data_IF_206505910316
#
_entry.id   IF_206505910316
#
_cell.length_a   1.000
_cell.length_b   1.000
_cell.length_c   1.000
_cell.angle_alpha   90.00
_cell.angle_beta   90.00
_cell.angle_gamma   90.00
#
_symmetry.space_group_name_H-M   'P 1'
#
loop_
_entity.id
_entity.type
_entity.pdbx_description
1 polymer ?
#
# COMPACT_ATOMS: atom_id res chain seq x y z
N UNK A 1 14.97 14.33 29.69
CA UNK A 1 14.32 15.52 28.81
C UNK A 1 14.69 15.35 27.42
N UNK A 2 13.97 15.77 26.35
CA UNK A 2 14.15 16.16 24.90
C UNK A 2 15.37 15.08 24.17
N UNK A 3 14.33 14.47 22.86
CA UNK A 3 14.60 14.29 21.91
C UNK A 3 15.74 13.78 21.66
N UNK A 4 15.21 12.23 21.06
CA UNK A 4 15.86 11.68 19.50
C UNK A 4 14.62 11.75 18.37
N UNK A 5 14.72 12.50 17.69
CA UNK A 5 13.11 11.86 16.44
C UNK A 5 13.83 12.32 15.38
N UNK A 6 14.69 11.44 14.41
CA UNK A 6 15.50 11.85 13.36
C UNK A 6 15.10 10.31 12.11
N UNK A 7 14.41 10.66 11.59
CA UNK A 7 14.29 9.07 10.44
C UNK A 7 15.49 9.62 9.55
N UNK A 8 16.20 8.58 9.05
CA UNK A 8 17.51 8.87 8.22
C UNK A 8 17.86 9.19 7.00
N UNK A 9 16.99 10.35 6.67
CA UNK A 9 17.24 11.04 5.04
C UNK A 9 18.24 11.04 4.65
N UNK A 10 18.98 10.65 3.76
CA UNK A 10 20.26 11.23 3.54
C UNK A 10 20.54 12.64 2.56
N UNK A 11 20.22 13.56 3.05
CA UNK A 11 20.70 14.75 2.16
C UNK A 11 21.81 15.93 2.53
N UNK A 12 22.72 15.61 1.29
CA UNK A 12 23.79 16.58 1.95
C UNK A 12 24.02 18.06 1.85
N UNK A 13 23.75 19.02 2.95
CA UNK A 13 23.60 20.71 2.77
C UNK A 13 24.90 21.16 3.53
N UNK A 14 25.40 22.24 2.91
CA UNK A 14 26.75 22.79 3.31
C UNK A 14 26.50 23.81 4.55
N UNK A 15 26.81 23.83 5.99
CA UNK A 15 27.26 24.37 6.78
C UNK A 15 27.18 26.04 6.87
N UNK A 16 26.72 27.29 6.95
CA UNK A 16 27.00 28.68 7.27
C UNK A 16 26.94 28.79 8.21
N UNK A 17 27.51 29.32 9.33
CA UNK A 17 27.16 29.71 10.95
C UNK A 17 27.18 30.96 11.34
N UNK A 18 26.36 31.26 11.95
CA UNK A 18 25.71 32.74 12.57
C UNK A 18 25.96 32.79 14.16
N UNK A 19 25.88 33.33 15.14
CA UNK A 19 25.95 33.29 16.33
C UNK A 19 25.06 34.03 16.91
N UNK A 20 24.47 33.95 18.04
CA UNK A 20 24.13 35.11 19.48
C UNK A 20 23.66 34.02 20.26
N UNK A 21 23.57 33.75 21.69
CA UNK A 21 24.02 34.43 22.78
C UNK A 21 22.52 35.12 23.56
N UNK A 22 22.38 34.15 24.90
CA UNK A 22 22.05 34.69 25.91
C UNK A 22 20.74 34.84 26.83
N UNK A 23 20.82 34.11 27.93
CA UNK A 23 20.66 34.79 29.04
C UNK A 23 18.74 34.27 29.40
N UNK A 24 18.26 34.34 30.72
CA UNK A 24 18.91 33.81 32.08
C UNK A 24 17.63 33.40 33.09
N UNK A 25 17.69 33.01 34.47
CA UNK A 25 16.75 33.29 35.82
C UNK A 25 15.28 31.81 35.27
N UNK A 26 15.09 31.02 36.44
CA UNK A 26 15.21 30.62 37.95
C UNK A 26 14.11 31.73 38.80
N UNK A 27 13.38 30.55 38.94
CA UNK A 27 12.68 31.15 40.38
C UNK A 27 12.08 29.60 41.00
N UNK A 28 12.02 29.82 42.41
CA UNK A 28 10.83 28.46 43.29
C UNK A 28 11.20 29.46 44.38
N UNK A 29 9.80 28.79 45.60
CA UNK A 29 9.68 27.10 45.46
C UNK A 29 8.06 27.03 45.47
N UNK A 30 7.11 26.66 47.24
CA UNK A 30 7.27 26.21 48.26
C UNK A 30 6.14 25.51 48.43
N UNK A 31 6.65 23.92 48.95
CA UNK A 31 6.04 23.32 50.26
C UNK A 31 5.24 23.44 51.59
N UNK A 32 5.24 22.28 51.82
CA UNK A 32 4.50 22.34 53.47
C UNK A 32 2.58 22.08 53.49
N UNK A 33 1.93 21.33 54.35
CA UNK A 33 2.18 20.25 55.52
C UNK A 33 1.23 19.78 56.25
N UNK A 34 1.31 18.51 56.79
CA UNK A 34 0.80 18.08 58.32
C UNK A 34 -0.68 17.60 57.96
N UNK A 35 -1.76 16.87 58.66
CA UNK A 35 -1.76 16.73 60.02
C UNK A 35 -1.96 15.02 60.09
N UNK A 36 -1.45 14.08 60.74
CA UNK A 36 -2.05 12.86 61.06
C UNK A 36 -2.98 12.57 62.48
N UNK A 37 -3.47 11.23 62.39
CA UNK A 37 -4.28 10.65 63.84
C UNK A 37 -4.33 9.10 63.88
N UNK A 38 -3.45 8.39 64.89
CA UNK A 38 -3.90 7.04 65.15
C UNK A 38 -4.98 6.83 66.07
N UNK A 39 -5.63 5.33 65.86
CA UNK A 39 -6.13 5.23 66.59
C UNK A 39 -6.18 3.33 66.27
N UNK A 40 -6.29 2.60 67.06
CA UNK A 40 -5.17 0.91 67.26
C UNK A 40 -6.64 0.10 67.20
N UNK A 41 -5.94 -0.91 66.30
CA UNK A 41 -6.09 -2.44 66.39
C UNK A 41 -7.49 -2.85 65.94
N UNK A 42 -7.95 -4.57 65.28
CA UNK A 42 -8.04 -5.58 65.68
C UNK A 42 -6.98 -6.20 64.29
N UNK A 43 -7.05 -7.68 64.69
CA UNK A 43 -5.90 -9.25 64.15
C UNK A 43 -6.95 -9.45 63.26
N UNK A 44 -6.31 -9.87 61.92
CA UNK A 44 -7.26 -10.82 61.12
C UNK A 44 -6.28 -11.22 60.32
N UNK A 45 -5.38 -12.31 60.13
CA UNK A 45 -4.66 -12.79 58.95
C UNK A 45 -5.85 -13.36 57.54
N UNK A 46 -5.27 -12.28 56.91
CA UNK A 46 -5.70 -12.98 55.09
C UNK A 46 -4.44 -13.10 54.37
N UNK A 47 -4.42 -14.08 53.77
CA UNK A 47 -2.94 -13.51 52.70
C UNK A 47 -3.45 -12.95 51.70
N UNK A 48 -3.08 -12.27 51.10
CA UNK A 48 -3.19 -11.26 49.92
C UNK A 48 -1.76 -11.89 48.90
N UNK A 49 -2.17 -12.50 48.27
CA UNK A 49 -1.28 -13.24 47.55
C UNK A 49 -0.83 -12.39 45.99
N UNK A 50 -0.59 -11.13 47.03
CA UNK A 50 0.02 -9.99 46.11
C UNK A 50 1.36 -10.43 44.95
N UNK A 51 1.38 -10.96 43.90
CA UNK A 51 2.18 -10.85 42.91
C UNK A 51 2.55 -9.86 42.72
N UNK A 52 3.84 -8.82 43.28
CA UNK A 52 4.48 -7.92 43.22
C UNK A 52 5.56 -8.71 41.87
N UNK A 53 4.68 -8.11 40.83
CA UNK A 53 5.50 -8.03 39.62
C UNK A 53 7.31 -7.34 39.90
N UNK A 54 7.89 -8.17 39.90
CA UNK A 54 9.13 -7.61 40.74
C UNK A 54 9.88 -6.85 38.87
N UNK A 55 9.92 -6.20 38.59
CA UNK A 55 10.85 -5.31 37.83
C UNK A 55 12.36 -5.60 37.99
N UNK A 56 12.56 -6.44 37.79
CA UNK A 56 14.32 -6.90 37.60
C UNK A 56 14.59 -6.31 36.40
N UNK A 57 15.72 -5.06 36.82
CA UNK A 57 16.42 -4.51 36.06
C UNK A 57 16.76 -5.53 34.70
N UNK A 58 16.56 -5.67 33.55
CA UNK A 58 17.26 -6.37 32.70
C UNK A 58 18.81 -6.67 32.42
N UNK A 59 19.01 -7.92 32.61
CA UNK A 59 20.47 -8.38 32.29
C UNK A 59 21.35 -7.81 31.15
N UNK A 60 22.12 -7.80 31.42
CA UNK A 60 23.38 -7.52 30.21
C UNK A 60 23.71 -8.84 29.39
N UNK A 61 22.82 -9.70 29.55
CA UNK A 61 22.79 -10.84 28.62
C UNK A 61 21.17 -11.24 28.17
N UNK A 62 20.44 -10.31 28.69
CA UNK A 62 18.93 -10.04 28.16
C UNK A 62 19.17 -9.44 27.23
N UNK A 63 19.75 -8.28 27.61
CA UNK A 63 19.87 -7.07 26.37
C UNK A 63 20.24 -7.43 25.06
N UNK A 64 21.78 -8.37 25.62
CA UNK A 64 22.45 -8.94 24.37
C UNK A 64 21.91 -10.36 23.59
N UNK A 65 20.51 -10.97 24.19
CA UNK A 65 19.75 -11.84 23.46
C UNK A 65 18.96 -10.56 22.58
N UNK A 66 18.55 -9.76 23.03
CA UNK A 66 17.50 -8.99 22.05
C UNK A 66 18.38 -8.58 21.32
N UNK A 67 19.57 -7.52 21.05
CA UNK A 67 20.28 -7.15 20.50
C UNK A 67 20.85 -7.93 18.99
N UNK A 68 21.17 -9.46 19.54
CA UNK A 68 21.53 -10.66 18.18
C UNK A 68 20.25 -10.86 17.78
N UNK A 69 18.59 -10.68 18.07
CA UNK A 69 17.63 -10.59 17.00
C UNK A 69 17.45 -9.29 16.63
N UNK A 70 17.44 -8.06 16.93
CA UNK A 70 17.50 -7.11 16.25
C UNK A 70 18.00 -7.27 15.14
N UNK A 71 19.83 -7.23 15.25
CA UNK A 71 20.69 -7.29 13.90
C UNK A 71 20.35 -8.54 12.84
N UNK A 72 19.46 -9.22 13.27
CA UNK A 72 18.76 -10.61 12.25
C UNK A 72 17.81 -9.83 11.73
N UNK A 73 16.92 -9.41 12.28
CA UNK A 73 15.59 -8.37 11.47
C UNK A 73 16.07 -7.48 10.90
N UNK A 74 16.97 -6.45 11.23
CA UNK A 74 18.03 -5.24 10.67
C UNK A 74 18.15 -6.06 9.16
N UNK A 75 18.99 -7.41 9.20
CA UNK A 75 19.87 -7.85 8.08
C UNK A 75 18.44 -8.37 6.86
N UNK A 76 17.32 -8.92 7.34
CA UNK A 76 16.20 -9.13 6.62
C UNK A 76 15.46 -8.22 5.98
N UNK A 77 15.27 -6.80 6.44
CA UNK A 77 15.16 -5.57 6.07
C UNK A 77 15.59 -5.19 5.04
N UNK A 78 15.44 -5.71 3.74
CA UNK A 78 16.22 -5.57 2.50
C UNK A 78 15.43 -5.07 1.31
N UNK A 79 15.40 -4.25 0.57
CA UNK A 79 14.62 -5.12 -0.53
C UNK A 79 15.26 -5.56 -1.07
N UNK A 80 16.94 -5.79 -1.76
CA UNK A 80 17.70 -6.84 -2.42
C UNK A 80 17.58 -8.52 -1.84
N UNK A 81 16.82 -9.35 -2.59
CA UNK A 81 17.29 -10.29 -2.50
C UNK A 81 18.37 -11.20 -2.18
N UNK A 82 18.91 -12.01 -1.76
CA UNK A 82 20.13 -12.81 -1.91
C UNK A 82 20.26 -14.33 -1.95
N UNK A 83 21.46 -14.95 -2.10
CA UNK A 83 21.19 -16.27 -2.08
C UNK A 83 21.63 -17.06 -0.41
N UNK A 84 21.45 -16.10 0.52
CA UNK A 84 21.11 -16.60 1.89
C UNK A 84 19.91 -16.18 2.37
N UNK A 85 18.91 -15.27 1.64
CA UNK A 85 17.56 -14.71 2.31
C UNK A 85 16.99 -15.62 2.81
N UNK A 86 16.66 -16.92 2.45
CA UNK A 86 16.22 -17.59 2.86
C UNK A 86 17.04 -18.62 4.05
N UNK A 87 18.41 -18.23 4.34
CA UNK A 87 18.84 -18.99 5.75
C UNK A 87 18.70 -17.62 6.84
N UNK A 88 18.90 -16.71 6.18
CA UNK A 88 18.94 -15.47 6.89
C UNK A 88 17.30 -15.27 7.94
N UNK A 89 16.20 -15.13 7.18
CA UNK A 89 14.46 -15.06 7.56
C UNK A 89 14.23 -16.19 8.65
N UNK A 90 14.90 -17.65 8.10
CA UNK A 90 14.67 -18.90 9.15
C UNK A 90 15.46 -18.55 10.43
N UNK A 91 16.50 -18.11 9.93
CA UNK A 91 17.89 -17.51 11.37
C UNK A 91 17.01 -16.33 12.20
N UNK A 92 17.07 -15.48 12.09
CA UNK A 92 15.83 -14.16 12.49
C UNK A 92 14.72 -15.12 13.15
N UNK A 93 13.88 -15.61 12.62
CA UNK A 93 12.66 -16.37 12.97
C UNK A 93 13.24 -17.02 14.54
N UNK A 94 13.93 -18.52 13.96
CA UNK A 94 14.17 -18.90 14.63
C UNK A 94 15.55 -18.46 16.28
N UNK A 95 16.11 -17.38 16.25
CA UNK A 95 16.41 -16.74 17.31
C UNK A 95 15.25 -15.59 18.13
N UNK A 96 14.03 -15.27 17.45
CA UNK A 96 13.26 -14.50 18.30
C UNK A 96 12.92 -15.65 18.96
N UNK A 97 12.18 -16.82 18.42
CA UNK A 97 11.19 -17.74 19.09
C UNK A 97 12.25 -18.84 20.24
N UNK A 98 13.34 -18.32 20.75
CA UNK A 98 14.26 -18.47 21.39
C UNK A 98 14.23 -17.32 22.91
N UNK A 99 14.23 -16.33 22.67
CA UNK A 99 13.21 -15.07 23.14
C UNK A 99 12.45 -15.77 24.72
N UNK A 100 12.76 -15.16 25.74
CA UNK A 100 12.15 -15.03 26.57
C UNK A 100 10.70 -13.87 26.41
N UNK A 101 9.81 -13.51 26.51
CA UNK A 101 9.17 -12.43 26.57
C UNK A 101 9.42 -10.82 27.34
N UNK A 102 9.81 -10.71 27.89
CA UNK A 102 10.72 -9.86 28.76
C UNK A 102 12.21 -9.79 27.77
N UNK A 103 12.18 -10.43 27.08
CA UNK A 103 13.62 -10.35 25.69
C UNK A 103 13.34 -9.56 24.90
N UNK A 104 11.74 -10.27 24.43
CA UNK A 104 11.26 -9.13 22.62
C UNK A 104 10.96 -8.27 23.39
N UNK A 105 10.75 -7.42 24.47
CA UNK A 105 10.14 -5.74 24.76
C UNK A 105 11.69 -5.23 24.77
N UNK A 106 12.38 -6.03 24.49
CA UNK A 106 13.77 -5.44 24.36
C UNK A 106 14.63 -5.09 23.19
N UNK A 107 13.94 -5.96 22.34
CA UNK A 107 14.34 -5.58 20.65
C UNK A 107 14.26 -4.03 20.08
N UNK A 108 15.30 -3.46 20.29
CA UNK A 108 15.04 -2.10 19.31
C UNK A 108 16.69 -1.89 18.31
N UNK A 109 16.27 -1.99 17.03
CA UNK A 109 17.44 -2.20 15.87
C UNK A 109 17.17 -0.50 14.99
N UNK A 110 16.91 -0.70 13.78
CA UNK A 110 17.11 0.49 13.02
C UNK A 110 16.14 0.45 12.57
N UNK A 111 15.43 -1.14 11.85
CA UNK A 111 14.27 -1.21 11.57
C UNK A 111 13.40 -2.49 12.40
N UNK A 112 13.89 -3.22 13.57
CA UNK A 112 14.01 -3.90 14.32
C UNK A 112 12.85 -3.44 15.72
N UNK A 113 11.90 -4.15 15.92
CA UNK A 113 10.74 -3.67 17.08
C UNK A 113 10.48 -4.96 17.63
N UNK A 114 9.60 -4.72 19.22
CA UNK A 114 9.08 -6.18 19.61
C UNK A 114 7.99 -6.57 19.13
N UNK A 115 6.92 -5.15 18.00
CA UNK A 115 5.96 -6.38 17.00
C UNK A 115 6.45 -7.01 15.57
N UNK A 116 7.74 -6.79 15.40
CA UNK A 116 8.13 -7.04 13.70
C UNK A 116 7.47 -8.60 14.13
N UNK A 117 8.08 -9.57 14.63
CA UNK A 117 7.67 -11.06 14.73
C UNK A 117 6.22 -10.80 16.07
N UNK A 118 6.01 -9.98 17.12
CA UNK A 118 5.03 -10.31 18.07
C UNK A 118 3.71 -9.95 18.01
N UNK A 119 3.39 -9.17 16.65
CA UNK A 119 2.45 -8.31 16.49
C UNK A 119 1.36 -9.54 16.15
N UNK A 120 -0.07 -9.65 16.56
CA UNK A 120 -0.97 -10.34 15.88
C UNK A 120 -1.38 -9.13 14.69
N UNK A 121 -1.15 -10.19 13.97
CA UNK A 121 -2.10 -9.87 12.13
C UNK A 121 -3.04 -10.82 11.72
N UNK A 122 -3.44 -11.33 12.61
CA UNK A 122 -4.60 -12.45 11.97
C UNK A 122 -3.93 -13.98 11.50
N UNK A 123 -4.66 -14.23 11.10
CA UNK A 123 -4.74 -15.93 10.76
C UNK A 123 -4.06 -16.48 9.18
N UNK A 124 -2.75 -16.67 8.86
CA UNK A 124 -1.80 -17.06 7.68
C UNK A 124 -2.61 -18.20 7.44
N UNK A 125 -2.83 -18.92 7.77
CA UNK A 125 -3.84 -20.23 7.13
C UNK A 125 -5.18 -20.20 6.30
N UNK A 126 -5.75 -18.46 6.76
CA UNK A 126 -6.41 -18.48 5.56
C UNK A 126 -5.75 -18.39 4.14
N UNK A 127 -4.92 -17.34 4.02
CA UNK A 127 -4.14 -16.96 2.88
C UNK A 127 -3.85 -18.39 1.94
N UNK A 128 -3.61 -18.20 0.89
CA UNK A 128 -2.95 -18.94 -0.57
C UNK A 128 -1.91 -18.31 -1.67
N UNK A 129 -0.81 -18.40 -1.43
CA UNK A 129 0.33 -17.93 -1.80
C UNK A 129 -0.23 -17.69 -3.29
N UNK A 130 -0.45 -18.82 -3.64
CA UNK A 130 -0.67 -19.35 -5.06
C UNK A 130 0.35 -19.28 -5.82
N UNK A 131 1.49 -19.79 -5.76
CA UNK A 131 3.26 -19.81 -6.26
C UNK A 131 3.24 -21.72 -6.57
N UNK A 132 2.33 -22.11 -7.22
CA UNK A 132 2.25 -23.58 -7.86
C UNK A 132 2.51 -23.85 -8.82
N UNK A 133 3.18 -24.93 -9.50
CA UNK A 133 3.89 -24.89 -10.51
C UNK A 133 2.86 -26.04 -11.79
N UNK A 134 2.05 -26.87 -11.15
CA UNK A 134 1.33 -27.92 -12.15
C UNK A 134 -0.04 -26.64 -12.83
N UNK A 135 0.56 -25.89 -13.93
CA UNK A 135 -0.70 -24.78 -14.69
C UNK A 135 -0.44 -25.27 -16.05
N UNK A 136 -1.66 -24.73 -16.63
CA UNK A 136 -1.61 -24.90 -18.22
C UNK A 136 -0.50 -23.32 -19.10
N UNK A 137 -1.36 -23.09 -20.57
CA UNK A 137 -0.31 -22.16 -21.50
C UNK A 137 -1.04 -20.63 -21.22
N UNK A 138 -2.08 -20.76 -19.95
CA UNK A 138 -2.42 -19.25 -19.50
C UNK A 138 -1.53 -18.89 -18.47
N UNK A 139 -1.10 -17.81 -18.09
CA UNK A 139 -0.74 -17.08 -16.32
C UNK A 139 -1.42 -15.99 -16.19
N UNK A 140 -2.60 -15.82 -15.29
CA UNK A 140 -3.07 -14.34 -14.64
C UNK A 140 -1.99 -14.07 -13.35
N UNK A 141 -0.76 -13.02 -13.90
CA UNK A 141 -0.03 -12.65 -12.48
C UNK A 141 -0.36 -11.42 -11.91
N UNK A 142 -1.26 -11.71 -10.84
CA UNK A 142 -1.59 -10.70 -9.76
C UNK A 142 -0.34 -10.27 -9.24
N UNK A 143 -0.15 -8.57 -9.34
CA UNK A 143 0.86 -8.34 -8.60
C UNK A 143 0.64 -7.46 -7.54
N UNK A 144 1.03 -7.43 -6.38
CA UNK A 144 0.95 -6.34 -5.13
C UNK A 144 2.03 -5.72 -4.92
N UNK A 145 1.59 -4.74 -3.95
CA UNK A 145 3.08 -4.21 -3.02
C UNK A 145 3.41 -5.42 -2.12
N UNK A 146 2.10 -5.28 -1.61
CA UNK A 146 1.64 -6.90 -0.76
C UNK A 146 1.97 -6.53 0.77
N UNK A 147 1.59 -7.40 1.84
CA UNK A 147 0.96 -6.66 3.31
C UNK A 147 1.85 -8.27 4.16
N UNK A 148 2.71 -8.00 5.02
CA UNK A 148 2.91 -8.60 6.72
C UNK A 148 1.34 -8.80 7.48
N UNK A 149 0.39 -7.95 6.92
CA UNK A 149 -1.23 -8.37 7.87
C UNK A 149 -1.27 -9.72 6.97
N UNK A 150 -1.59 -10.48 7.96
CA UNK A 150 -2.12 -11.52 7.48
C UNK A 150 -3.89 -11.93 7.31
N UNK A 151 -4.93 -11.17 7.82
CA UNK A 151 -5.83 -11.01 7.48
C UNK A 151 -6.15 -10.17 6.68
N UNK A 152 -5.36 -9.27 5.98
CA UNK A 152 -5.54 -8.32 5.08
C UNK A 152 -5.15 -8.83 3.65
N UNK A 153 -4.08 -9.50 3.70
CA UNK A 153 -3.62 -10.46 3.04
C UNK A 153 -4.69 -11.44 2.51
N UNK A 154 -5.21 -12.23 3.24
CA UNK A 154 -6.90 -13.03 3.39
C UNK A 154 -8.02 -12.39 2.34
N UNK A 155 -7.85 -11.42 3.00
CA UNK A 155 -9.11 -10.93 2.80
C UNK A 155 -9.14 -9.32 1.93
N UNK A 156 -8.36 -9.18 1.57
CA UNK A 156 -8.18 -7.73 0.77
C UNK A 156 -7.34 -8.37 -0.91
N UNK A 157 -5.80 -8.96 -0.55
CA UNK A 157 -5.31 -9.49 -1.77
C UNK A 157 -5.85 -10.28 -2.40
N UNK A 158 -6.07 -11.63 -1.41
CA UNK A 158 -6.51 -12.85 -1.88
C UNK A 158 -8.09 -12.72 -2.73
N UNK A 159 -8.99 -11.74 -2.01
CA UNK A 159 -10.36 -11.17 -2.60
C UNK A 159 -10.34 -11.24 -4.17
N UNK A 160 -9.61 -10.21 -4.57
CA UNK A 160 -9.27 -10.17 -5.86
C UNK A 160 -8.84 -11.14 -6.32
N UNK A 161 -7.74 -11.84 -6.21
CA UNK A 161 -7.08 -13.25 -6.58
C UNK A 161 -8.45 -14.65 -7.12
N UNK A 162 -9.16 -14.51 -5.89
CA UNK A 162 -10.37 -14.98 -6.34
C UNK A 162 -11.47 -15.06 -6.94
N UNK A 163 -11.53 -13.71 -6.96
CA UNK A 163 -12.44 -12.81 -8.19
C UNK A 163 -12.15 -12.98 -9.50
N UNK A 164 -10.85 -12.47 -9.53
CA UNK A 164 -10.11 -12.70 -11.02
C UNK A 164 -10.28 -14.59 -11.24
N UNK A 165 -10.07 -15.46 -10.29
CA UNK A 165 -9.93 -17.10 -10.76
C UNK A 165 -11.52 -17.31 -10.84
N UNK A 166 -12.60 -16.78 -10.71
CA UNK A 166 -13.61 -17.21 -10.88
C UNK A 166 -14.41 -16.74 -12.40
N UNK A 167 -13.96 -15.34 -12.58
CA UNK A 167 -13.65 -14.68 -14.17
C UNK A 167 -13.34 -15.45 -14.71
N UNK A 168 -12.05 -15.66 -15.04
CA UNK A 168 -11.21 -16.46 -15.54
C UNK A 168 -10.75 -17.94 -15.43
N UNK A 169 -11.67 -18.90 -15.54
CA UNK A 169 -11.53 -20.36 -14.96
C UNK A 169 -10.53 -21.04 -15.87
N UNK A 170 -10.18 -20.22 -17.13
CA UNK A 170 -9.17 -21.18 -18.23
C UNK A 170 -7.87 -20.30 -18.29
N UNK A 171 -7.71 -19.91 -17.16
CA UNK A 171 -6.03 -18.80 -16.62
C UNK A 171 -6.00 -19.45 -15.47
N UNK A 172 -4.60 -19.44 -15.24
CA UNK A 172 -3.90 -19.84 -13.88
C UNK A 172 -3.59 -18.69 -13.10
N UNK A 173 -4.54 -18.36 -11.85
CA UNK A 173 -4.37 -16.96 -11.08
C UNK A 173 -2.92 -17.33 -9.85
N UNK A 174 -1.71 -16.47 -10.41
CA UNK A 174 -0.78 -16.29 -9.94
C UNK A 174 -0.35 -15.66 -8.96
N UNK A 175 0.37 -14.74 -7.91
CA UNK A 175 0.56 -14.35 -7.21
C UNK A 175 2.40 -13.52 -6.84
N UNK A 176 2.58 -12.54 -7.22
CA UNK A 176 4.01 -11.97 -6.93
C UNK A 176 4.08 -10.89 -6.06
N UNK A 177 4.94 -10.39 -5.16
CA UNK A 177 4.98 -9.45 -4.24
C UNK A 177 6.38 -8.50 -5.00
N UNK A 178 5.72 -7.06 -5.20
CA UNK A 178 6.99 -6.22 -5.39
C UNK A 178 7.67 -5.86 -4.05
N UNK A 179 7.27 -5.70 -3.09
CA UNK A 179 8.43 -5.32 -1.58
C UNK A 179 8.94 -6.58 -1.40
N UNK A 180 10.04 -6.62 -1.45
CA UNK A 180 11.08 -7.93 -0.77
C UNK A 180 11.03 -7.86 0.92
N UNK A 181 11.07 -6.46 1.08
CA UNK A 181 10.69 -6.36 2.77
C UNK A 181 9.78 -6.92 3.39
N UNK A 182 8.29 -7.26 2.70
CA UNK A 182 7.34 -8.03 2.95
C UNK A 182 7.26 -9.64 3.06
N UNK A 183 7.98 -9.79 1.46
CA UNK A 183 8.10 -11.31 1.16
C UNK A 183 9.02 -12.01 2.45
N UNK A 184 10.73 -11.10 2.68
CA UNK A 184 11.23 -11.55 3.84
C UNK A 184 10.76 -11.67 5.04
N UNK A 185 9.81 -10.94 5.60
CA UNK A 185 8.46 -11.13 6.92
C UNK A 185 7.87 -11.76 6.68
N UNK A 186 7.46 -11.82 5.54
CA UNK A 186 6.22 -13.01 5.64
C UNK A 186 6.85 -15.01 5.68
N UNK A 187 7.80 -14.81 4.44
CA UNK A 187 9.30 -15.83 4.46
C UNK A 187 9.07 -15.98 6.19
N UNK A 188 9.91 -15.33 6.95
CA UNK A 188 10.16 -15.46 8.34
C UNK A 188 9.37 -15.98 9.23
N UNK A 189 8.33 -15.12 9.15
CA UNK A 189 7.31 -15.05 10.38
C UNK A 189 6.35 -16.17 10.20
N UNK A 190 6.18 -16.93 9.24
CA UNK A 190 4.76 -17.44 8.87
C UNK A 190 4.97 -18.73 8.04
N UNK A 191 6.35 -19.01 7.68
CA UNK A 191 6.93 -20.04 6.66
C UNK A 191 6.38 -20.29 5.94
N UNK A 192 5.71 -18.69 5.55
CA UNK A 192 4.70 -18.56 3.61
C UNK A 192 5.91 -18.53 2.58
N UNK A 193 5.45 -18.98 1.42
CA UNK A 193 6.56 -18.70 0.66
C UNK A 193 5.71 -17.77 -0.46
N UNK A 194 6.14 -16.27 -0.91
CA UNK A 194 5.62 -15.30 -1.98
C UNK A 194 6.68 -15.36 -2.82
N UNK A 195 6.26 -15.57 -3.93
CA UNK A 195 7.64 -15.17 -5.14
C UNK A 195 7.26 -13.32 -5.59
N UNK A 196 9.19 -13.20 -5.06
CA UNK A 196 9.09 -11.65 -6.00
C UNK A 196 9.00 -11.73 -7.67
N UNK A 197 8.94 -10.42 -8.16
CA UNK A 197 8.90 -10.69 -9.76
C UNK A 197 9.94 -10.95 -10.28
N UNK A 198 10.94 -11.01 -10.21
CA UNK A 198 11.57 -12.12 -11.17
C UNK A 198 11.48 -13.84 -10.62
N UNK A 199 11.31 -14.05 -9.61
CA UNK A 199 11.10 -15.41 -9.39
C UNK A 199 9.78 -16.05 -9.72
N UNK A 200 8.82 -15.02 -10.12
CA UNK A 200 7.06 -15.29 -10.44
C UNK A 200 7.55 -15.54 -12.08
N UNK A 201 8.21 -14.67 -12.91
CA UNK A 201 8.59 -14.34 -13.70
C UNK A 201 9.40 -15.98 -14.21
N UNK A 202 10.66 -16.18 -13.68
CA UNK A 202 11.16 -17.32 -14.15
C UNK A 202 10.08 -18.35 -13.62
N UNK A 203 9.24 -18.27 -12.76
CA UNK A 203 8.59 -19.60 -12.72
C UNK A 203 7.44 -19.83 -13.45
N UNK A 204 6.69 -18.81 -14.44
CA UNK A 204 6.05 -18.54 -15.64
C UNK A 204 6.75 -19.43 -16.69
N UNK A 205 8.15 -19.51 -17.02
CA UNK A 205 8.66 -19.46 -17.91
C UNK A 205 9.19 -21.46 -18.06
N UNK A 206 9.44 -21.01 -17.18
CA UNK A 206 9.83 -22.83 -16.20
C UNK A 206 8.78 -23.97 -16.60
N UNK A 207 7.61 -23.11 -16.17
CA UNK A 207 5.94 -23.78 -15.95
C UNK A 207 5.67 -23.72 -17.85
N UNK A 208 6.23 -22.89 -18.75
CA UNK A 208 5.84 -23.18 -20.09
C UNK A 208 4.51 -22.51 -20.51
N UNK A 209 4.26 -21.40 -19.45
CA UNK A 209 3.36 -20.27 -20.33
C UNK A 209 3.60 -19.74 -21.40
N UNK A 210 2.89 -19.31 -21.93
CA UNK A 210 2.74 -18.65 -23.34
C UNK A 210 2.29 -17.26 -23.58
N UNK A 211 0.40 -17.61 -22.67
CA UNK A 211 0.03 -16.24 -22.54
C UNK A 211 0.25 -15.33 -20.99
N UNK A 212 0.64 -14.34 -20.81
CA UNK A 212 1.17 -13.82 -19.46
C UNK A 212 -0.04 -12.55 -19.69
N UNK A 213 -0.80 -12.68 -18.98
CA UNK A 213 -0.99 -11.43 -18.42
C UNK A 213 -0.98 -10.97 -16.86
N UNK A 214 -0.54 -9.31 -16.92
CA UNK A 214 0.06 -9.09 -15.40
C UNK A 214 -1.59 -8.73 -15.05
N UNK A 215 -2.12 -8.53 -13.84
CA UNK A 215 -2.88 -7.76 -13.11
C UNK A 215 -2.53 -7.02 -11.94
N UNK A 216 -1.50 -5.37 -11.70
CA UNK A 216 -1.41 -5.04 -10.74
C UNK A 216 -2.64 -4.61 -9.85
N UNK A 217 -1.98 -5.33 -8.96
CA UNK A 217 -3.04 -4.35 -7.80
C UNK A 217 -2.42 -2.96 -7.26
N UNK A 218 -1.72 -2.23 -7.94
CA UNK A 218 -1.22 -0.78 -7.82
C UNK A 218 -2.30 0.07 -7.86
N UNK A 219 -2.34 1.34 -6.95
CA UNK A 219 -3.11 2.06 -7.02
C UNK A 219 -3.79 2.90 -8.23
N UNK A 220 -2.11 3.19 -9.03
CA UNK A 220 -2.14 4.33 -10.27
C UNK A 220 -0.75 3.55 -11.14
N UNK A 221 -0.73 4.42 -12.17
CA UNK A 221 0.22 4.68 -12.82
C UNK A 221 1.29 5.14 -11.95
N UNK A 222 2.51 4.93 -11.53
CA UNK A 222 3.77 5.07 -10.23
C UNK A 222 4.95 4.45 -10.19
N UNK A 223 5.57 5.09 -9.97
CA UNK A 223 6.86 4.31 -9.80
C UNK A 223 6.81 2.59 -9.20
N UNK A 224 6.46 1.79 -8.79
CA UNK A 224 5.74 0.42 -8.54
C UNK A 224 5.14 0.20 -9.66
N UNK A 225 4.25 0.28 -10.22
CA UNK A 225 3.56 0.00 -11.86
C UNK A 225 4.91 0.16 -12.77
N UNK A 226 5.74 1.34 -12.90
CA UNK A 226 7.14 1.50 -13.69
C UNK A 226 8.01 0.30 -13.84
N UNK A 227 8.67 0.30 -12.12
CA UNK A 227 9.65 -1.06 -12.22
C UNK A 227 9.13 -2.02 -12.15
N UNK A 228 7.98 -2.47 -12.25
CA UNK A 228 7.13 -4.08 -12.58
C UNK A 228 6.93 -4.01 -13.94
N UNK A 229 6.65 -2.83 -14.78
CA UNK A 229 6.39 -2.67 -16.28
C UNK A 229 8.14 -2.53 -17.43
N UNK A 230 9.05 -2.62 -16.26
CA UNK A 230 10.84 -2.63 -16.80
C UNK A 230 10.76 -3.93 -16.88
N UNK A 231 10.76 -4.72 -15.69
CA UNK A 231 10.80 -5.94 -15.15
C UNK A 231 10.28 -7.04 -16.56
N UNK A 232 8.50 -6.98 -16.62
CA UNK A 232 8.32 -8.02 -17.58
C UNK A 232 8.48 -7.37 -19.73
N UNK A 233 8.78 -6.06 -19.34
CA UNK A 233 9.59 -6.28 -20.75
C UNK A 233 10.86 -6.37 -21.15
N UNK A 234 11.59 -7.06 -19.91
CA UNK A 234 12.93 -8.18 -20.04
C UNK A 234 12.72 -9.18 -20.16
N UNK A 235 11.38 -9.95 -20.02
CA UNK A 235 10.79 -11.34 -19.95
C UNK A 235 9.97 -11.45 -21.47
N UNK A 236 9.67 -10.28 -22.07
CA UNK A 236 8.35 -10.41 -23.32
C UNK A 236 8.63 -11.38 -24.39
N UNK A 237 10.07 -11.97 -24.55
CA UNK A 237 10.12 -12.63 -25.42
C UNK A 237 10.84 -14.26 -25.18
N UNK A 238 10.15 -14.49 -23.79
CA UNK A 238 10.03 -15.71 -23.43
C UNK A 238 8.66 -16.27 -24.14
N UNK A 239 7.78 -15.60 -23.95
CA UNK A 239 6.21 -15.72 -24.20
C UNK A 239 5.85 -15.49 -25.45
N UNK A 240 4.49 -16.61 -25.71
CA UNK A 240 4.01 -16.10 -27.14
C UNK A 240 3.09 -14.87 -27.15
N UNK A 241 2.67 -14.15 -26.30
CA UNK A 241 1.90 -13.00 -25.69
C UNK A 241 2.28 -12.68 -24.38
N UNK A 242 2.05 -11.64 -24.27
CA UNK A 242 1.77 -10.51 -22.63
C UNK A 242 1.16 -9.42 -22.47
N UNK A 243 0.04 -8.60 -21.99
CA UNK A 243 -0.45 -8.34 -21.65
C UNK A 243 -0.35 -7.67 -19.98
N UNK A 244 -0.44 -6.32 -19.95
CA UNK A 244 -0.89 -5.82 -18.57
C UNK A 244 -1.75 -4.86 -18.34
N UNK A 245 -2.39 -5.30 -17.48
CA UNK A 245 -3.82 -4.80 -17.48
C UNK A 245 -3.60 -3.34 -16.41
N UNK A 246 -4.84 -2.53 -16.67
CA UNK A 246 -4.59 -1.01 -15.52
C UNK A 246 -4.87 -1.19 -14.32
N UNK A 247 -4.15 -0.60 -13.68
CA UNK A 247 -4.14 -0.24 -12.51
C UNK A 247 -5.56 0.16 -11.19
N UNK A 248 -5.57 0.47 -10.01
CA UNK A 248 -7.12 0.35 -9.68
C UNK A 248 -7.69 1.92 -10.03
N UNK A 249 -7.32 3.07 -10.04
CA UNK A 249 -7.22 4.43 -10.80
C UNK A 249 -6.92 4.95 -12.07
N UNK A 250 -6.40 4.08 -12.67
CA UNK A 250 -5.97 3.73 -14.16
C UNK A 250 -4.81 5.02 -14.28
N UNK A 251 -4.37 5.25 -15.16
CA UNK A 251 -3.75 6.60 -15.83
C UNK A 251 -3.65 7.77 -14.69
N UNK A 252 -2.72 8.10 -14.57
CA UNK A 252 -2.50 9.55 -13.88
C UNK A 252 -2.70 10.49 -14.78
N UNK A 253 -3.46 11.57 -14.53
CA UNK A 253 -3.77 12.80 -15.57
C UNK A 253 -2.26 13.83 -15.33
N UNK A 254 -2.15 15.34 -16.19
CA UNK A 254 -1.39 16.19 -15.77
C UNK A 254 -2.09 17.04 -14.92
N UNK A 255 -3.19 17.13 -14.42
CA UNK A 255 -3.22 17.60 -12.93
C UNK A 255 -4.46 17.64 -12.66
N UNK A 256 -5.28 18.21 -11.16
CA UNK A 256 -6.05 17.47 -10.22
C UNK A 256 -7.37 17.64 -11.28
N UNK A 257 -7.69 18.45 -12.59
CA UNK A 257 -8.88 17.90 -12.60
C UNK A 257 -9.00 16.78 -13.91
N UNK A 258 -7.71 16.19 -14.22
CA UNK A 258 -7.71 15.10 -15.05
C UNK A 258 -8.17 13.92 -14.65
N UNK A 259 -9.79 13.72 -14.87
CA UNK A 259 -10.56 12.31 -14.09
C UNK A 259 -11.02 11.32 -14.90
N UNK A 260 -10.70 10.05 -15.07
CA UNK A 260 -10.89 9.09 -15.34
C UNK A 260 -12.07 8.29 -14.99
N UNK A 261 -12.65 7.55 -15.47
CA UNK A 261 -14.01 6.03 -14.81
C UNK A 261 -13.15 5.82 -14.10
N UNK A 262 -12.66 4.99 -13.88
CA UNK A 262 -12.03 4.32 -13.03
C UNK A 262 -11.80 5.00 -11.61
N UNK A 263 -11.00 6.39 -11.24
CA UNK A 263 -10.96 7.13 -10.08
C UNK A 263 -12.60 7.65 -9.99
N UNK A 264 -13.34 7.52 -10.74
CA UNK A 264 -15.15 7.63 -10.27
C UNK A 264 -15.85 6.18 -9.74
N UNK A 265 -15.52 5.21 -10.14
CA UNK A 265 -16.04 3.71 -9.93
C UNK A 265 -15.20 3.93 -8.16
N UNK A 266 -13.83 3.56 -8.14
CA UNK A 266 -13.53 3.55 -6.93
C UNK A 266 -13.88 4.71 -5.87
N UNK A 267 -14.41 6.41 -6.23
CA UNK A 267 -14.48 6.77 -5.48
C UNK A 267 -16.17 7.04 -5.06
N UNK A 268 -16.81 6.02 -5.68
CA UNK A 268 -18.08 5.43 -5.42
C UNK A 268 -18.39 4.69 -4.32
N UNK A 269 -17.31 3.19 -4.85
CA UNK A 269 -17.49 2.15 -4.06
C UNK A 269 -16.47 2.66 -2.80
N UNK A 270 -16.02 3.32 -2.44
CA UNK A 270 -15.34 3.27 -0.92
C UNK A 270 -16.00 4.41 -0.27
N UNK A 271 -17.52 5.28 -0.96
CA UNK A 271 -17.95 6.42 0.24
C UNK A 271 -19.52 5.16 0.17
N UNK A 272 -19.59 4.50 -0.76
CA UNK A 272 -20.80 3.57 -0.35
C UNK A 272 -20.36 3.12 0.56
N UNK A 273 -19.41 2.17 0.60
CA UNK A 273 -19.00 1.15 1.66
C UNK A 273 -18.55 1.53 3.09
N UNK A 274 -18.06 2.73 3.26
CA UNK A 274 -17.86 3.64 4.59
C UNK A 274 -19.25 4.27 4.96
N UNK A 275 -20.10 4.58 4.32
CA UNK A 275 -21.21 4.71 4.49
C UNK A 275 -22.39 3.50 5.06
N UNK A 276 -22.28 2.58 4.35
CA UNK A 276 -22.76 1.43 5.12
C UNK A 276 -22.10 0.86 6.35
N UNK A 277 -20.97 0.79 6.56
CA UNK A 277 -20.22 0.07 7.37
C UNK A 277 -20.09 0.92 8.78
N UNK A 278 -20.59 2.53 8.50
CA UNK A 278 -20.98 3.66 9.80
C UNK A 278 -22.18 4.00 9.49
N UNK A 279 -22.94 3.17 9.09
CA UNK A 279 -24.71 3.31 9.15
C UNK A 279 -25.63 3.91 8.63
N UNK A 280 -25.26 4.68 7.75
CA UNK A 280 -25.67 5.94 7.44
C UNK A 280 -26.14 5.27 6.09
N UNK A 281 -27.72 5.57 4.86
CA UNK A 281 -27.97 5.31 3.55
C UNK A 281 -27.36 6.10 2.41
N UNK A 282 -26.38 7.26 2.82
CA UNK A 282 -25.26 7.81 1.78
C UNK A 282 -24.60 8.76 2.04
N UNK A 283 -23.87 9.48 1.35
CA UNK A 283 -22.87 10.49 1.98
C UNK A 283 -23.87 11.65 2.38
N UNK A 284 -24.66 12.18 1.41
CA UNK A 284 -25.84 13.09 2.46
C UNK A 284 -26.22 13.08 3.47
N UNK A 285 -26.43 11.60 4.13
CA UNK A 285 -27.56 11.76 5.26
C UNK A 285 -26.23 10.90 6.15
N UNK A 286 -24.66 10.70 5.99
CA UNK A 286 -24.19 11.35 7.45
C UNK A 286 -23.75 12.82 6.95
N UNK A 287 -23.47 13.60 6.05
CA UNK A 287 -23.31 14.59 5.90
C UNK A 287 -24.50 15.79 6.64
N UNK A 288 -26.04 15.04 6.83
CA UNK A 288 -26.65 15.92 7.61
C UNK A 288 -26.42 15.79 9.14
N UNK A 289 -25.80 14.38 9.34
CA UNK A 289 -25.78 14.11 10.77
C UNK A 289 -24.30 14.90 11.48
N UNK A 290 -23.59 15.56 10.27
CA UNK A 290 -22.30 16.26 10.75
C UNK A 290 -21.30 15.32 10.60
N UNK A 291 -21.45 14.22 10.05
CA UNK A 291 -20.02 13.02 9.67
C UNK A 291 -19.30 13.60 8.46
N UNK A 292 -18.18 13.12 8.65
CA UNK A 292 -17.25 13.61 7.49
C UNK A 292 -16.65 11.85 7.50
N UNK A 293 -15.87 11.73 6.15
CA UNK A 293 -15.14 10.87 5.68
C UNK A 293 -13.77 11.40 5.53
N UNK A 294 -12.72 10.46 6.19
CA UNK A 294 -11.33 10.99 5.61
C UNK A 294 -10.67 9.84 4.88
N UNK A 295 -10.06 9.81 3.62
CA UNK A 295 -9.61 8.68 3.42
C UNK A 295 -8.43 8.91 3.04
N UNK A 296 -7.61 7.65 3.50
CA UNK A 296 -5.80 8.02 3.70
C UNK A 296 -4.93 7.39 3.02
N UNK A 297 -4.48 8.15 2.37
CA UNK A 297 -4.02 7.36 1.00
C UNK A 297 -2.51 7.36 1.64
N UNK A 298 -1.18 6.59 1.16
CA UNK A 298 -0.25 6.15 1.36
C UNK A 298 0.73 7.75 0.84
N UNK A 299 0.03 8.22 -0.26
CA UNK A 299 1.06 9.40 -0.88
C UNK A 299 2.32 8.71 -1.45
N UNK A 300 3.01 10.06 -2.27
CA UNK A 300 4.45 9.44 -2.86
C UNK A 300 4.92 10.94 -3.41
N UNK A 301 6.29 10.33 -3.33
CA UNK A 301 7.39 11.65 -4.19
C UNK A 301 7.02 11.58 -5.60
N UNK A 302 6.43 10.00 -5.99
CA UNK A 302 6.70 10.18 -7.98
C UNK A 302 5.47 11.87 -7.99
N UNK A 303 5.18 11.99 -9.89
CA UNK A 303 4.58 12.79 -10.32
C UNK A 303 3.03 12.41 -9.83
N UNK A 304 3.09 10.95 -9.95
CA UNK A 304 2.34 10.43 -9.91
C UNK A 304 0.90 10.61 -8.48
N UNK A 305 1.81 11.51 -7.62
CA UNK A 305 1.15 11.83 -6.50
C UNK A 305 -0.33 12.84 -6.30
N UNK A 306 -0.43 14.02 -7.97
CA UNK A 306 -1.63 14.03 -8.44
C UNK A 306 -2.87 13.50 -8.31
N UNK A 307 -2.85 12.00 -8.18
CA UNK A 307 -3.60 11.47 -7.96
C UNK A 307 -4.62 11.26 -6.86
N UNK A 308 -4.29 11.95 -5.43
CA UNK A 308 -4.81 11.88 -4.78
C UNK A 308 -5.39 13.75 -4.90
N UNK A 309 -5.11 14.49 -5.00
CA UNK A 309 -6.17 15.86 -6.09
C UNK A 309 -7.35 15.17 -6.39
N UNK A 310 -7.39 14.51 -7.48
CA UNK A 310 -7.40 14.05 -8.63
C UNK A 310 -9.15 13.21 -8.24
N UNK A 311 -8.52 12.14 -6.71
CA UNK A 311 -9.73 11.66 -6.19
C UNK A 311 -10.54 12.64 -5.32
N UNK A 312 -9.46 13.72 -4.33
CA UNK A 312 -10.23 14.84 -3.70
C UNK A 312 -11.30 15.27 -4.89
N UNK A 313 -11.04 15.70 -6.02
CA UNK A 313 -11.42 16.43 -7.34
C UNK A 313 -12.84 15.74 -7.71
N UNK A 314 -12.88 14.02 -7.92
CA UNK A 314 -13.93 13.00 -8.10
C UNK A 314 -14.31 13.29 -6.70
N UNK A 315 -14.45 13.21 -5.72
CA UNK A 315 -15.63 13.41 -4.20
C UNK A 315 -15.97 15.05 -4.62
N UNK A 316 -15.53 15.62 -5.06
CA UNK A 316 -16.10 16.89 -4.91
C UNK A 316 -17.26 16.68 -5.93
N UNK A 317 -17.07 16.18 -7.84
CA UNK A 317 -17.96 15.97 -8.99
C UNK A 317 -18.70 14.79 -8.69
N UNK A 318 -18.52 14.24 -7.47
CA UNK A 318 -20.02 13.15 -6.73
C UNK A 318 -21.07 14.46 -6.24
N UNK A 319 -20.34 15.66 -5.67
CA UNK A 319 -21.05 16.69 -4.77
C UNK A 319 -21.17 16.13 -3.27
N UNK A 320 -19.79 15.08 -3.16
CA UNK A 320 -19.89 14.54 -1.24
C UNK A 320 -19.26 15.93 -0.92
N UNK A 321 -20.07 16.67 -0.04
CA UNK A 321 -19.48 18.13 0.90
C UNK A 321 -18.32 17.52 1.97
N UNK A 322 -18.91 16.37 2.81
CA UNK A 322 -17.83 15.43 3.47
C UNK A 322 -16.82 14.43 3.03
N UNK A 323 -16.40 14.52 1.93
CA UNK A 323 -15.15 13.98 1.48
C UNK A 323 -14.18 14.60 1.57
N UNK A 324 -12.95 14.22 2.04
CA UNK A 324 -12.12 14.46 2.59
C UNK A 324 -10.75 13.52 1.96
N UNK A 325 -9.74 13.73 1.22
CA UNK A 325 -8.28 12.94 0.99
C UNK A 325 -7.10 13.39 1.61
N UNK A 326 -6.58 12.46 2.19
CA UNK A 326 -5.04 13.00 2.41
C UNK A 326 -4.33 11.67 2.27
N UNK A 327 -2.72 11.88 2.98
CA UNK A 327 -2.03 10.83 2.67
C UNK A 327 -0.96 11.20 3.43
N UNK A 328 -0.34 9.72 4.13
CA UNK A 328 0.63 9.75 5.42
C UNK A 328 2.38 10.17 4.86
N UNK A 329 2.39 10.20 3.41
CA UNK A 329 3.48 11.20 3.02
C UNK A 329 3.32 11.48 1.38
N UNK A 330 4.24 12.27 1.37
CA UNK A 330 4.32 13.28 -0.27
C UNK A 330 4.23 14.81 0.23
N UNK A 331 3.75 15.44 -1.13
CA UNK A 331 4.34 16.67 -1.12
C UNK A 331 2.81 16.75 -2.00
N UNK A 332 1.88 17.52 -2.08
CA UNK A 332 1.62 18.94 -0.85
C UNK A 332 1.83 19.13 0.71
N UNK A 333 1.74 20.07 1.70
CA UNK A 333 1.76 20.10 2.53
C UNK A 333 0.09 20.35 2.82
N UNK A 334 -1.06 20.33 1.51
CA UNK A 334 -1.93 20.28 2.08
C UNK A 334 -3.39 19.31 2.26
N UNK A 335 -2.19 18.05 1.90
CA UNK A 335 -2.78 16.45 2.21
C UNK A 335 -2.11 15.78 3.61
N UNK A 336 -1.28 16.66 4.13
CA UNK A 336 -0.69 16.37 5.60
C UNK A 336 -2.27 16.09 6.84
N UNK A 337 -2.47 15.39 7.70
CA UNK A 337 -3.25 15.13 8.92
C UNK A 337 -4.16 16.54 9.26
N UNK A 338 -2.78 17.45 9.95
CA UNK A 338 -3.31 18.76 10.24
C UNK A 338 -3.97 19.40 9.15
N UNK A 339 -3.66 19.41 8.03
CA UNK A 339 -4.47 20.18 6.93
C UNK A 339 -5.69 19.39 6.47
N UNK A 340 -5.89 18.24 6.97
CA UNK A 340 -6.94 17.40 6.71
C UNK A 340 -8.13 17.96 8.02
N UNK A 341 -7.68 18.19 8.98
CA UNK A 341 -8.13 18.32 10.38
C UNK A 341 -8.40 19.77 10.02
N UNK A 342 -8.02 20.53 9.78
CA UNK A 342 -8.54 21.90 9.42
C UNK A 342 -9.48 21.99 8.10
N UNK A 343 -9.01 21.50 7.08
CA UNK A 343 -10.23 21.00 5.65
C UNK A 343 -11.67 20.49 6.15
N UNK A 344 -11.97 19.59 7.42
CA UNK A 344 -12.71 19.25 7.85
C UNK A 344 -13.57 19.87 9.25
N UNK A 345 -13.01 20.59 9.85
CA UNK A 345 -13.15 21.40 10.66
C UNK A 345 -13.74 22.44 9.85
N UNK A 346 -13.27 23.24 9.30
CA UNK A 346 -13.90 24.91 8.48
C UNK A 346 -14.86 24.49 7.62
N UNK A 347 -14.90 23.40 6.91
CA UNK A 347 -16.61 22.64 6.35
C UNK A 347 -17.23 22.33 7.62
N UNK A 348 -17.19 22.69 8.97
CA UNK A 348 -17.66 22.69 10.16
C UNK A 348 -18.75 21.17 10.59
N UNK A 349 -18.35 20.12 9.75
CA UNK A 349 -18.04 18.72 10.72
C UNK A 349 -17.46 18.30 11.92
N UNK A 350 -18.39 17.22 12.79
CA UNK A 350 -18.38 17.17 13.73
C UNK A 350 -17.76 15.89 14.07
N UNK A 351 -18.08 14.76 13.52
CA UNK A 351 -17.89 13.11 13.65
C UNK A 351 -16.82 13.51 12.21
N UNK A 352 -15.62 12.55 12.69
CA UNK A 352 -14.38 11.89 11.62
C UNK A 352 -15.11 10.63 11.55
N UNK A 353 -14.99 9.56 10.66
CA UNK A 353 -14.63 8.14 10.27
C UNK A 353 -13.05 8.30 9.37
N UNK A 354 -12.26 7.80 9.83
CA UNK A 354 -11.04 7.67 9.38
C UNK A 354 -10.91 5.97 8.30
N UNK A 355 -10.85 5.74 7.17
CA UNK A 355 -10.70 4.91 6.39
C UNK A 355 -9.30 4.83 5.41
N UNK A 356 -8.55 3.73 4.82
CA UNK A 356 -7.73 3.46 3.84
C UNK A 356 -7.95 4.00 2.68
N UNK A 357 -7.16 4.63 1.94
CA UNK A 357 -7.48 4.87 0.48
C UNK A 357 -5.95 3.76 -0.29
N UNK A 358 -5.92 2.41 0.43
CA UNK A 358 -4.98 1.77 0.03
C UNK A 358 -5.69 0.39 -0.45
N UNK A 359 -5.35 -0.54 -1.28
CA UNK A 359 -5.69 -1.62 -1.11
C UNK A 359 -5.98 -2.96 -0.43
N UNK A 360 -4.73 -2.81 0.37
CA UNK A 360 -4.85 -3.53 1.86
C UNK A 360 -4.82 -2.72 3.17
N UNK A 361 -5.76 -3.64 4.35
CA UNK A 361 -5.98 -2.52 5.55
C UNK A 361 -3.82 -3.09 6.01
N UNK A 362 -3.02 -2.61 5.53
CA UNK A 362 -1.91 -2.91 5.97
C UNK A 362 -1.38 -1.79 7.02
N UNK A 363 0.26 -1.94 7.20
CA UNK A 363 0.76 -1.50 8.80
C UNK A 363 0.20 0.12 8.55
N UNK A 364 0.33 1.30 7.63
CA UNK A 364 -0.01 2.40 7.56
C UNK A 364 -1.49 2.91 8.34
N UNK A 365 -2.59 1.39 8.19
CA UNK A 365 -3.97 1.77 8.32
C UNK A 365 -4.13 1.15 9.70
N UNK A 366 -2.96 0.29 10.23
CA UNK A 366 -3.07 0.41 11.57
C UNK A 366 -2.80 0.83 12.65
N UNK A 367 -1.49 1.51 11.70
CA UNK A 367 -0.77 2.78 13.30
C UNK A 367 -0.43 3.77 12.74
N UNK A 368 -0.50 4.44 11.17
CA UNK A 368 -0.07 5.99 11.25
C UNK A 368 -2.03 6.19 11.24
N UNK A 369 -2.88 5.44 10.65
CA UNK A 369 -4.05 5.85 10.49
C UNK A 369 -4.70 5.91 12.01
N UNK A 370 -4.59 4.74 12.64
CA UNK A 370 -5.28 3.98 13.50
C UNK A 370 -4.88 3.81 15.06
N UNK A 371 -3.41 3.98 15.03
CA UNK A 371 -2.59 3.73 16.28
C UNK A 371 -2.95 3.87 17.80
N UNK A 372 -2.16 4.12 18.61
CA UNK A 372 -2.68 4.79 20.21
C UNK A 372 -1.82 5.65 20.19
N UNK A 373 -0.22 5.90 19.42
CA UNK A 373 0.44 6.68 19.47
C UNK A 373 0.30 8.41 19.40
N UNK A 374 0.75 9.33 19.39
CA UNK A 374 0.31 11.04 19.19
C UNK A 374 0.37 11.10 18.15
N UNK A 375 1.28 10.86 17.14
CA UNK A 375 1.53 11.17 15.86
C UNK A 375 0.29 10.48 14.36
N UNK A 376 -0.21 9.23 15.39
CA UNK A 376 -1.50 8.23 14.02
C UNK A 376 -2.35 9.26 14.35
N UNK A 377 -3.42 9.41 12.98
CA UNK A 377 -4.64 10.59 12.85
C UNK A 377 -5.58 10.15 13.60
N UNK A 378 -5.71 8.90 14.22
CA UNK A 378 -6.71 9.02 14.95
C UNK A 378 -6.58 9.72 16.47
N UNK A 379 -5.54 9.32 17.04
CA UNK A 379 -4.25 10.74 18.07
C UNK A 379 -4.79 11.99 17.61
N UNK A 380 -4.16 12.04 16.35
CA UNK A 380 -3.81 13.82 16.10
C UNK A 380 -5.79 14.37 15.50
N UNK A 381 -6.35 14.15 15.48
CA UNK A 381 -8.09 14.24 15.22
C UNK A 381 -8.45 14.25 16.81
N UNK A 382 -8.28 13.43 17.71
CA UNK A 382 -9.12 13.80 19.11
C UNK A 382 -8.19 14.72 20.06
N UNK A 383 -6.60 15.06 19.56
CA UNK A 383 -5.72 16.14 20.28
C UNK A 383 -6.55 17.47 19.50
N UNK A 384 -6.77 17.68 18.50
CA UNK A 384 -7.47 19.12 18.17
C UNK A 384 -8.36 19.12 18.80
N UNK A 385 -9.02 18.44 19.69
CA UNK A 385 -10.47 18.74 20.53
C UNK A 385 -11.93 19.66 19.58
N UNK A 386 -11.24 19.37 18.13
CA UNK A 386 -12.66 19.75 17.05
C UNK A 386 -13.67 18.94 16.91
N UNK A 387 -13.71 17.93 17.49
CA UNK A 387 -15.08 16.67 16.81
C UNK A 387 -15.23 16.17 18.49
N UNK A 388 -16.79 15.48 18.06
CA UNK A 388 -17.43 14.98 18.81
C UNK A 388 -17.34 13.45 19.00
N UNK A 389 -17.04 12.85 17.82
CA UNK A 389 -16.05 11.39 17.70
C UNK A 389 -15.03 11.50 16.67
N UNK A 390 -14.06 10.47 16.77
CA UNK A 390 -13.17 10.18 15.64
C UNK A 390 -13.36 8.58 15.66
N UNK A 391 -13.82 7.66 15.12
CA UNK A 391 -13.79 6.53 14.16
C UNK A 391 -13.41 5.83 13.58
N UNK A 392 -12.54 4.91 13.16
CA UNK A 392 -11.76 4.37 12.00
C UNK A 392 -12.45 2.62 11.61
N UNK A 393 -12.30 2.98 10.37
CA UNK A 393 -13.12 1.65 9.63
C UNK A 393 -11.24 0.96 8.80
N UNK A 394 -10.91 -0.70 9.53
CA UNK A 394 -9.58 -1.03 8.89
C UNK A 394 -9.97 -2.04 8.42
N UNK A 395 -10.45 -1.36 6.88
CA UNK A 395 -10.49 -2.15 5.64
C UNK A 395 -9.95 -1.80 4.64
N UNK A 396 -9.80 -2.66 3.41
CA UNK A 396 -8.69 -2.13 2.59
C UNK A 396 -9.78 -1.89 1.13
N UNK A 397 -9.44 -1.56 0.11
CA UNK A 397 -9.96 -1.30 -1.19
C UNK A 397 -9.98 -2.89 -1.53
N UNK A 398 -9.46 -3.70 -1.51
CA UNK A 398 -9.12 -4.88 -2.32
C UNK A 398 -10.82 -5.56 -1.83
N UNK A 399 -11.10 -5.63 -0.64
CA UNK A 399 -12.31 -6.20 -0.29
C UNK A 399 -13.63 -5.63 -0.07
N UNK A 400 -13.54 -4.83 -1.32
CA UNK A 400 -14.79 -3.60 -1.90
C UNK A 400 -15.47 -4.63 -3.18
N UNK A 401 -16.46 -5.52 -3.29
CA UNK A 401 -16.85 -6.28 -4.01
C UNK A 401 -17.18 -5.85 -5.50
N UNK A 402 -17.48 -4.31 -5.65
CA UNK A 402 -17.39 -3.32 -6.99
C UNK A 402 -15.52 -3.14 -7.00
N UNK A 403 -14.98 -3.24 -6.35
CA UNK A 403 -13.48 -3.09 -6.61
C UNK A 403 -12.77 -4.11 -7.51
N UNK A 404 -13.01 -5.34 -7.02
CA UNK A 404 -12.89 -6.37 -7.45
C UNK A 404 -13.63 -6.87 -8.86
N UNK A 405 -14.76 -5.76 -8.77
CA UNK A 405 -14.96 -6.65 -10.46
C UNK A 405 -14.52 -4.96 -10.93
N UNK A 406 -13.82 -3.76 -11.00
CA UNK A 406 -12.90 -3.57 -11.69
C UNK A 406 -11.74 -3.89 -11.89
N UNK A 407 -11.14 -4.61 -11.30
CA UNK A 407 -10.31 -5.46 -11.73
C UNK A 407 -10.06 -6.44 -12.62
N UNK A 408 -11.34 -7.03 -12.32
CA UNK A 408 -12.02 -8.11 -13.48
C UNK A 408 -12.18 -7.32 -15.05
N UNK A 409 -12.85 -5.95 -14.99
CA UNK A 409 -12.73 -5.64 -15.81
C UNK A 409 -11.55 -5.00 -16.49
N UNK A 410 -10.70 -4.68 -16.05
CA UNK A 410 -9.25 -3.90 -16.23
C UNK A 410 -8.89 -5.22 -16.73
N UNK A 411 -8.38 -7.08 -16.55
CA UNK A 411 -8.04 -8.18 -16.72
C UNK A 411 -8.85 -8.52 -17.99
N UNK A 412 -10.21 -8.14 -17.95
CA UNK A 412 -10.55 -8.32 -19.10
C UNK A 412 -9.86 -7.76 -20.63
N UNK A 413 -9.73 -6.53 -20.03
CA UNK A 413 -9.43 -5.73 -21.52
C UNK A 413 -7.86 -5.94 -22.09
N UNK A 414 -7.53 -6.55 -20.81
CA UNK A 414 -5.91 -6.90 -20.90
C UNK A 414 -6.37 -8.59 -21.72
N UNK A 415 -6.77 -9.55 -21.65
CA UNK A 415 -7.14 -10.57 -22.03
C UNK A 415 -7.50 -10.30 -23.82
N UNK A 416 -8.23 -9.39 -23.38
CA UNK A 416 -9.11 -9.23 -24.97
C UNK A 416 -7.84 -8.67 -25.92
N UNK A 417 -6.97 -7.86 -25.36
CA UNK A 417 -5.92 -7.14 -26.02
C UNK A 417 -5.07 -8.30 -26.88
N UNK A 418 -4.50 -9.72 -26.43
CA UNK A 418 -3.91 -10.36 -26.65
C UNK A 418 -4.26 -10.81 -27.90
N UNK A 419 -5.87 -11.04 -28.18
CA UNK A 419 -6.84 -11.54 -29.39
C UNK A 419 -7.03 -10.88 -30.53
N UNK A 420 -6.44 -9.77 -29.88
CA UNK A 420 -6.53 -8.21 -31.30
C UNK A 420 -5.10 -8.66 -32.36
N UNK A 421 -3.51 -8.67 -31.65
CA UNK A 421 -2.57 -8.70 -32.15
C UNK A 421 -2.72 -9.88 -33.06
N UNK A 422 -2.85 -11.14 -33.64
CA UNK A 422 -2.80 -12.19 -34.26
C UNK A 422 -3.89 -11.54 -36.02
N UNK A 423 -5.03 -10.19 -35.47
CA UNK A 423 -5.85 -10.09 -36.68
C UNK A 423 -4.56 -8.93 -37.15
N UNK A 424 -3.37 -8.55 -37.12
CA UNK A 424 -2.83 -7.55 -38.16
C UNK A 424 -1.71 -7.67 -38.49
N UNK A 425 -1.40 -9.08 -38.90
CA UNK A 425 -0.57 -9.28 -40.08
C UNK A 425 -1.01 -8.89 -41.26
N UNK A 426 -0.55 -8.00 -41.99
CA UNK A 426 -0.80 -7.47 -43.56
C UNK A 426 -1.07 -8.67 -44.42
N UNK A 427 -3.03 -8.89 -45.33
CA UNK A 427 -2.59 -9.60 -46.46
C UNK A 427 -2.40 -8.58 -47.13
N UNK A 428 -0.57 -9.22 -47.78
CA UNK A 428 -0.07 -8.24 -48.75
C UNK A 428 -1.01 -9.16 -50.09
N UNK A 429 -1.83 -8.59 -50.87
CA UNK A 429 -2.32 -8.98 -52.01
C UNK A 429 -1.41 -8.89 -52.88
N UNK A 430 -0.63 -9.84 -53.25
CA UNK A 430 0.41 -9.76 -54.53
C UNK A 430 -0.14 -9.83 -55.41
N UNK A 431 -1.08 -9.04 -55.98
CA UNK A 431 -1.62 -8.68 -57.61
C UNK A 431 -1.80 -7.10 -58.74
N UNK A 432 -0.73 -7.14 -58.43
CA UNK A 432 -0.23 -5.67 -59.81
C UNK A 432 0.85 -5.84 -60.67
N UNK A 433 0.30 -5.81 -61.82
CA UNK A 433 1.00 -6.11 -62.88
C UNK A 433 2.17 -5.13 -63.27
N UNK A 434 3.74 -5.82 -63.71
CA UNK A 434 4.89 -4.87 -64.10
C UNK A 434 4.54 -4.24 -65.86
N UNK A 435 4.72 -2.94 -65.30
CA UNK A 435 5.51 -2.41 -67.28
C UNK A 435 6.67 -1.75 -67.15
N UNK A 436 7.58 -1.92 -67.97
CA UNK A 436 8.76 -1.17 -68.06
C UNK A 436 8.88 -0.26 -68.99
N UNK A 437 9.14 0.87 -68.52
CA UNK A 437 9.37 2.37 -69.23
C UNK A 437 10.88 2.53 -70.29
N UNK A 438 10.43 1.88 -71.41
CA UNK A 438 11.89 2.42 -72.23
C UNK A 438 11.42 2.67 -73.44
N UNK A 439 12.41 4.66 -73.52
CA UNK A 439 12.05 5.70 -73.99
C UNK A 439 13.03 5.17 -75.63
N UNK A 440 12.45 5.48 -76.46
CA UNK A 440 12.84 6.12 -77.51
C UNK A 440 11.80 6.64 -78.73
N UNK A 441 12.02 7.48 -79.81
CA UNK A 441 11.05 7.77 -81.43
C UNK A 441 9.90 8.55 -81.84
N UNK A 442 10.12 10.09 -81.40
CA UNK A 442 10.12 10.85 -82.40
C UNK A 442 8.82 10.69 -83.68
N UNK A 443 8.76 12.68 -83.71
CA UNK A 443 7.45 12.88 -85.01
C UNK A 443 6.17 12.72 -84.81
N UNK A 444 5.46 13.32 -85.04
CA UNK A 444 5.14 14.75 -85.40
C UNK A 444 3.53 15.43 -85.38
N UNK A 445 3.18 16.50 -85.47
CA UNK A 445 1.76 17.01 -86.12
C UNK A 445 0.87 17.38 -85.38
N UNK A 446 0.41 18.81 -85.12
CA UNK A 446 -0.48 19.37 -84.80
C UNK A 446 -1.96 18.87 -84.91
N UNK A 447 -3.16 18.99 -84.41
CA UNK A 447 -3.74 20.40 -84.11
C UNK A 447 -5.06 20.80 -83.31
N UNK A 448 -5.40 21.73 -83.07
CA UNK A 448 -6.38 22.83 -82.23
C UNK A 448 -7.28 22.41 -81.49
N UNK A 449 -8.58 22.89 -80.79
CA UNK A 449 -9.63 22.71 -80.36
C UNK A 449 -9.94 21.93 -79.03
N UNK A 450 -10.58 22.33 -77.67
CA UNK A 450 -11.30 23.07 -77.35
C UNK A 450 -12.89 23.06 -77.36
N UNK A 451 -13.36 22.55 -75.79
CA UNK A 451 -14.53 22.94 -76.09
C UNK A 451 -15.38 21.90 -74.35
N UNK A 452 -15.59 23.20 -73.75
CA UNK A 452 -16.56 22.88 -72.47
C UNK A 452 -16.54 21.71 -71.48
#
# INVERSE_FOLDING_TARGET
MKNKTVKALAIAMTVATVTMMGSASIYASDDTAETATEETADDAETADDAETADTEEASDDDQKAADEVAALIDKIYVQERTDTTDEDCKAAKEAWDKLTDAQKELVEGEEADPDYFGRDTGDASKDDPRNQDEIGENELLVVSFGTSFNDSRAEDIKGIEDKLQEAYPDWSVRRAFTAQIIINHVEARDDEVIDNMQQALDRAVDNGVKNLVVQPTHLMHGAEYDEMTEAIEEYKDKFESVAIAEPMLGEVGDDATVINDDKKAVAQAITDEACKEAGYDSMEAAAEDGTAFVFMGHGTSHTANVTYDQMQTQMNDLGFTNAFIGTVEGEPEDTECQAVIAKVKDAGFKKVVLRPLMVVAGDHANNDMAGDDDDSWKSQFNASGAFDSVDCQIAGLGRIEAVEDLYVEHTKAAIDSLGTADTTEETIDDTAEAADDTTDGAEEVTDDSAAE
#
